data_IF_935487853376
#
_entry.id   IF_935487853376
#
_cell.length_a   1.000
_cell.length_b   1.000
_cell.length_c   1.000
_cell.angle_alpha   90.00
_cell.angle_beta   90.00
_cell.angle_gamma   90.00
#
_symmetry.space_group_name_H-M   'P 1'
#
loop_
_entity.id
_entity.type
_entity.pdbx_description
1 polymer ?
#
# COMPACT_ATOMS: atom_id res chain seq x y z
N UNK A 1 -13.90 -60.98 -2.84
CA UNK A 1 -12.33 -60.41 -3.17
C UNK A 1 -12.76 -59.21 -3.85
N UNK A 2 -13.86 -59.25 -4.50
CA UNK A 2 -14.05 -57.84 -5.72
C UNK A 2 -13.97 -56.60 -4.86
N UNK A 3 -15.05 -56.76 -3.92
CA UNK A 3 -15.78 -55.65 -3.22
C UNK A 3 -14.38 -54.71 -2.46
N UNK A 4 -13.28 -54.66 -2.15
CA UNK A 4 -12.14 -54.22 -1.88
C UNK A 4 -11.44 -53.34 -2.94
N UNK A 5 -11.13 -53.82 -4.03
CA UNK A 5 -11.19 -53.86 -5.19
C UNK A 5 -11.92 -52.46 -6.21
N UNK A 6 -12.68 -52.88 -5.90
CA UNK A 6 -13.98 -51.41 -6.21
C UNK A 6 -14.39 -50.35 -5.50
N UNK A 7 -13.64 -50.43 -4.03
CA UNK A 7 -14.18 -49.19 -2.97
C UNK A 7 -12.53 -48.82 -3.28
N UNK A 8 -11.02 -48.95 -3.80
CA UNK A 8 -10.12 -48.24 -4.35
C UNK A 8 -10.06 -48.24 -5.67
N UNK A 9 -10.98 -48.43 -6.47
CA UNK A 9 -10.75 -47.32 -7.74
C UNK A 9 -11.86 -46.41 -7.62
N UNK A 10 -13.01 -46.56 -6.47
CA UNK A 10 -13.57 -45.33 -6.17
C UNK A 10 -13.17 -43.79 -5.79
N UNK A 11 -12.14 -44.71 -5.13
CA UNK A 11 -11.28 -43.91 -4.12
C UNK A 11 -10.16 -42.56 -4.92
N UNK A 12 -9.82 -43.98 -5.88
CA UNK A 12 -8.75 -43.40 -6.62
C UNK A 12 -9.50 -41.98 -7.71
N UNK A 13 -10.62 -42.56 -8.22
CA UNK A 13 -11.21 -41.51 -9.16
C UNK A 13 -11.54 -40.39 -8.73
N UNK A 14 -11.94 -40.44 -7.09
CA UNK A 14 -12.40 -39.31 -6.18
C UNK A 14 -11.23 -38.17 -6.20
N UNK A 15 -9.62 -38.97 -5.45
CA UNK A 15 -8.62 -38.04 -5.68
C UNK A 15 -8.41 -37.59 -7.00
N UNK A 16 -8.79 -38.03 -8.20
CA UNK A 16 -8.13 -37.62 -9.85
C UNK A 16 -8.71 -36.30 -10.09
N UNK A 17 -10.15 -36.45 -9.17
CA UNK A 17 -11.45 -35.43 -9.57
C UNK A 17 -11.02 -33.64 -8.94
N UNK A 18 -10.76 -34.27 -7.56
CA UNK A 18 -10.23 -33.14 -6.67
C UNK A 18 -8.72 -32.70 -6.67
N UNK A 19 -8.17 -33.45 -7.78
CA UNK A 19 -6.50 -32.64 -7.98
C UNK A 19 -7.17 -31.97 -9.33
N UNK A 20 -8.23 -32.28 -10.32
CA UNK A 20 -8.47 -31.63 -11.79
C UNK A 20 -8.95 -30.54 -10.95
N UNK A 21 -10.15 -30.52 -10.28
CA UNK A 21 -11.09 -29.15 -9.66
C UNK A 21 -9.51 -28.47 -9.13
N UNK A 22 -8.92 -28.60 -8.11
CA UNK A 22 -7.40 -27.78 -7.66
C UNK A 22 -6.94 -27.47 -8.52
N UNK A 23 -6.53 -28.10 -9.71
CA UNK A 23 -5.90 -27.74 -10.92
C UNK A 23 -6.41 -25.99 -11.78
N UNK A 24 -7.80 -26.40 -11.57
CA UNK A 24 -8.75 -25.30 -12.10
C UNK A 24 -9.11 -24.75 -11.43
N UNK A 25 -8.96 -24.21 -10.32
CA UNK A 25 -9.37 -23.37 -9.47
C UNK A 25 -7.37 -22.75 -9.50
N UNK A 26 -6.66 -23.28 -9.31
CA UNK A 26 -5.24 -22.63 -9.59
C UNK A 26 -5.26 -22.06 -10.79
N UNK A 27 -5.98 -22.08 -11.91
CA UNK A 27 -6.08 -22.04 -13.43
C UNK A 27 -6.64 -20.55 -13.15
N UNK A 28 -7.71 -20.63 -12.40
CA UNK A 28 -8.74 -19.59 -12.29
C UNK A 28 -8.19 -18.43 -11.43
N UNK A 29 -7.25 -18.51 -10.45
CA UNK A 29 -6.87 -17.83 -9.71
C UNK A 29 -5.76 -17.32 -9.82
N UNK A 30 -4.51 -18.13 -10.60
CA UNK A 30 -3.70 -17.15 -11.83
C UNK A 30 -3.93 -16.57 -12.99
N UNK A 31 -5.51 -16.50 -13.29
CA UNK A 31 -5.75 -15.60 -14.33
C UNK A 31 -6.23 -14.36 -13.80
N UNK A 32 -6.65 -14.64 -12.59
CA UNK A 32 -7.32 -12.99 -11.31
C UNK A 32 -5.91 -12.31 -10.96
N UNK A 33 -4.68 -13.94 -10.66
CA UNK A 33 -4.02 -13.02 -10.29
C UNK A 33 -2.51 -13.26 -11.27
N UNK A 34 -2.47 -12.12 -11.96
CA UNK A 34 -1.39 -12.71 -12.84
C UNK A 34 -0.13 -12.35 -12.04
N UNK A 35 0.78 -13.48 -11.90
CA UNK A 35 1.94 -13.55 -11.12
C UNK A 35 2.30 -12.54 -10.23
N UNK A 36 2.42 -12.51 -9.13
CA UNK A 36 2.53 -11.39 -8.26
C UNK A 36 4.43 -10.63 -8.64
N UNK A 37 3.86 -9.44 -8.74
CA UNK A 37 5.13 -8.96 -9.83
C UNK A 37 5.54 -8.98 -11.06
N UNK A 38 4.22 -8.29 -12.20
CA UNK A 38 4.84 -8.12 -13.33
C UNK A 38 6.05 -7.39 -13.36
N UNK A 39 7.39 -8.07 -13.91
CA UNK A 39 8.97 -7.58 -14.83
C UNK A 39 8.82 -6.16 -14.49
N UNK A 40 8.05 -5.24 -15.00
CA UNK A 40 7.38 -4.00 -15.16
C UNK A 40 7.26 -3.42 -14.01
N UNK A 41 6.38 -4.12 -12.86
CA UNK A 41 5.83 -3.52 -11.20
C UNK A 41 6.99 -3.89 -10.86
N UNK A 42 8.00 -4.89 -10.61
CA UNK A 42 9.34 -5.45 -9.92
C UNK A 42 10.20 -3.90 -10.58
N UNK A 43 10.30 -3.98 -11.74
CA UNK A 43 11.62 -3.05 -12.08
C UNK A 43 10.96 -1.27 -12.02
N UNK A 44 9.82 -1.05 -11.98
CA UNK A 44 9.15 0.34 -11.21
C UNK A 44 9.37 0.65 -9.74
N UNK A 45 9.68 -0.87 -8.92
CA UNK A 45 9.37 -0.43 -7.42
C UNK A 45 11.28 -0.67 -6.96
N UNK A 46 11.80 -1.63 -7.77
CA UNK A 46 13.20 -1.07 -7.48
C UNK A 46 13.93 0.17 -7.62
N UNK A 47 13.57 0.73 -9.21
CA UNK A 47 13.86 2.04 -9.51
C UNK A 47 13.48 3.28 -8.49
N UNK A 48 12.20 3.26 -7.95
CA UNK A 48 11.61 4.07 -7.09
C UNK A 48 12.21 4.10 -5.83
N UNK A 49 12.78 3.02 -5.38
CA UNK A 49 13.61 2.43 -3.86
C UNK A 49 15.03 3.32 -4.08
N UNK A 50 15.94 2.74 -5.65
CA UNK A 50 16.98 3.30 -5.61
C UNK A 50 16.62 5.60 -6.08
N UNK A 51 15.74 5.64 -6.63
CA UNK A 51 15.42 7.09 -6.64
C UNK A 51 15.42 7.92 -5.22
N UNK A 52 14.27 7.16 -4.35
CA UNK A 52 14.27 7.47 -3.13
C UNK A 52 16.06 7.61 -1.98
N UNK A 53 16.60 6.60 -2.50
CA UNK A 53 17.94 6.42 -1.93
C UNK A 53 18.67 7.80 -1.83
N UNK A 54 18.91 8.14 -3.73
CA UNK A 54 19.45 9.52 -3.63
C UNK A 54 18.84 10.99 -3.16
N UNK A 55 17.29 10.45 -2.94
CA UNK A 55 16.75 12.09 -2.38
C UNK A 55 17.01 11.98 -0.98
N UNK A 56 17.60 10.93 -0.67
CA UNK A 56 17.71 10.89 0.97
C UNK A 56 19.23 11.25 1.32
N UNK A 57 20.35 10.50 0.69
CA UNK A 57 21.58 11.21 0.86
C UNK A 57 21.80 12.35 0.31
N UNK A 58 20.91 13.32 -0.49
CA UNK A 58 20.77 14.92 -1.14
C UNK A 58 20.27 15.57 0.21
N UNK A 59 19.32 15.08 0.44
CA UNK A 59 18.58 15.68 1.63
C UNK A 59 19.57 15.38 2.99
N UNK A 60 20.25 14.48 3.14
CA UNK A 60 21.30 14.77 4.49
C UNK A 60 22.29 15.59 3.70
N UNK A 61 22.68 15.53 2.90
CA UNK A 61 24.10 16.60 2.53
C UNK A 61 23.45 17.81 2.68
N UNK A 62 22.20 18.30 2.02
CA UNK A 62 21.29 19.63 2.00
C UNK A 62 21.59 20.32 3.61
N UNK A 63 20.78 19.68 4.75
CA UNK A 63 20.96 19.18 6.03
C UNK A 63 22.03 19.85 6.57
N UNK A 64 22.75 18.88 6.48
CA UNK A 64 24.06 19.02 7.24
C UNK A 64 24.83 20.56 6.53
N UNK A 65 24.65 21.13 5.12
CA UNK A 65 25.17 22.79 4.97
C UNK A 65 24.91 23.55 6.26
N UNK A 66 26.06 24.07 5.95
CA UNK A 66 26.15 25.24 7.06
C UNK A 66 25.20 26.54 6.89
N UNK A 67 24.70 26.78 5.28
CA UNK A 67 23.40 27.49 4.90
C UNK A 67 22.09 26.88 6.01
N UNK A 68 21.54 25.74 5.60
CA UNK A 68 20.48 25.20 6.43
C UNK A 68 20.75 25.08 7.53
N UNK A 69 21.59 24.90 8.75
CA UNK A 69 22.15 25.43 9.82
C UNK A 69 22.27 26.69 10.09
N UNK A 70 22.07 27.70 9.59
CA UNK A 70 21.91 28.89 9.54
C UNK A 70 20.89 29.86 9.56
N UNK A 71 19.88 29.03 8.75
CA UNK A 71 18.42 29.46 9.01
C UNK A 71 17.60 28.30 10.11
N UNK A 72 18.29 27.30 10.38
CA UNK A 72 17.60 26.85 11.57
C UNK A 72 17.86 27.89 13.17
N UNK A 73 19.17 28.16 13.01
CA UNK A 73 19.56 28.57 14.27
C UNK A 73 18.16 30.29 13.82
N UNK A 74 18.87 30.92 13.16
CA UNK A 74 18.03 31.77 13.46
C UNK A 74 16.91 31.63 13.66
N UNK A 75 15.92 31.03 13.01
CA UNK A 75 14.78 30.42 13.50
C UNK A 75 14.45 29.97 14.54
N UNK A 76 15.50 29.41 15.40
CA UNK A 76 15.52 29.31 17.00
C UNK A 76 15.83 30.63 17.43
N UNK A 77 16.83 31.46 17.47
CA UNK A 77 16.53 32.28 18.19
C UNK A 77 15.81 33.48 17.83
N UNK A 78 15.40 33.73 16.52
CA UNK A 78 13.54 34.48 16.43
C UNK A 78 12.38 34.01 17.42
N UNK A 79 12.32 32.50 18.02
CA UNK A 79 11.53 31.60 18.67
C UNK A 79 12.29 32.32 19.87
N UNK A 80 13.08 32.36 20.68
CA UNK A 80 13.50 32.61 21.98
C UNK A 80 13.62 33.86 22.11
N UNK A 81 13.77 35.01 21.35
CA UNK A 81 13.43 36.29 21.03
C UNK A 81 12.29 37.15 21.00
N UNK A 82 11.43 36.27 20.53
CA UNK A 82 9.69 36.61 20.29
C UNK A 82 9.15 35.81 20.99
N UNK A 83 8.59 35.31 22.32
CA UNK A 83 7.67 34.10 22.98
C UNK A 83 6.27 35.10 22.75
N UNK A 84 5.71 34.99 21.93
CA UNK A 84 4.56 35.51 22.07
C UNK A 84 3.71 34.91 22.42
N UNK A 85 3.99 33.69 23.09
CA UNK A 85 3.14 32.23 23.86
C UNK A 85 3.33 31.25 23.21
N UNK A 86 3.58 31.23 21.72
CA UNK A 86 3.00 30.06 20.25
C UNK A 86 4.34 29.17 20.99
N UNK A 87 3.41 28.35 21.50
CA UNK A 87 3.62 26.58 22.06
C UNK A 87 3.86 26.33 20.29
N UNK A 88 4.80 25.13 20.24
CA UNK A 88 4.89 24.40 19.29
C UNK A 88 3.19 23.58 19.24
N UNK A 89 2.71 23.21 18.14
CA UNK A 89 1.27 22.31 17.85
C UNK A 89 2.00 20.61 19.17
N UNK A 90 0.95 20.27 19.87
CA UNK A 90 0.99 19.40 20.19
C UNK A 90 -0.32 18.72 19.94
N UNK A 91 -0.28 17.36 18.97
CA UNK A 91 -1.30 16.56 18.56
C UNK A 91 -2.59 16.86 19.45
N UNK A 92 -2.03 16.67 20.98
CA UNK A 92 -3.11 16.39 22.08
C UNK A 92 -3.76 18.30 21.77
N UNK A 93 -3.05 18.87 21.65
CA UNK A 93 -4.20 20.23 21.55
C UNK A 93 -5.64 20.58 20.88
N UNK A 94 -5.55 19.52 19.15
CA UNK A 94 -6.46 19.33 18.88
C UNK A 94 -7.52 18.25 18.95
N UNK A 95 -9.08 18.40 19.69
CA UNK A 95 -9.42 17.38 19.98
C UNK A 95 -9.96 16.22 19.28
N UNK A 96 -9.99 17.03 17.59
CA UNK A 96 -10.29 15.93 16.67
C UNK A 96 -8.65 15.34 16.22
N UNK A 97 -7.60 15.05 16.90
CA UNK A 97 -6.17 14.95 16.11
C UNK A 97 -6.87 13.07 15.72
N UNK A 98 -7.46 12.74 16.89
CA UNK A 98 -7.22 10.48 16.49
C UNK A 98 -8.54 10.46 15.74
N UNK A 99 -9.06 11.81 15.65
CA UNK A 99 -10.49 11.39 14.38
C UNK A 99 -10.34 10.89 12.91
N UNK A 100 -10.50 9.33 12.93
CA UNK A 100 -10.32 9.09 11.59
C UNK A 100 -11.06 10.05 10.00
N UNK A 101 -10.70 10.42 9.33
CA UNK A 101 -11.26 11.29 8.47
C UNK A 101 -11.89 10.29 7.94
N UNK A 102 -13.13 10.68 7.77
CA UNK A 102 -14.68 9.78 7.08
C UNK A 102 -13.80 9.01 5.42
N UNK A 103 -13.78 7.98 6.09
CA UNK A 103 -13.61 7.01 4.72
C UNK A 103 -14.33 7.92 3.32
N UNK A 104 -13.16 8.29 2.39
CA UNK A 104 -13.87 8.23 1.77
C UNK A 104 -14.84 7.41 0.87
N UNK A 105 -16.28 7.79 1.18
CA UNK A 105 -17.31 7.29 0.50
C UNK A 105 -17.23 7.12 -1.20
N UNK A 106 -16.85 6.53 -1.80
CA UNK A 106 -16.31 5.82 -3.34
C UNK A 106 -17.49 6.15 -3.72
N UNK A 107 -18.20 7.04 -3.89
CA UNK A 107 -19.32 7.37 -4.67
C UNK A 107 -19.31 7.38 -6.47
N UNK A 108 -18.48 6.84 -6.70
CA UNK A 108 -18.71 6.45 -8.61
C UNK A 108 -19.53 5.09 -8.66
N UNK A 109 -20.70 5.23 -7.81
CA UNK A 109 -21.73 4.68 -8.53
C UNK A 109 -22.92 4.88 -8.80
N UNK A 110 -23.27 5.01 -9.96
CA UNK A 110 -24.79 5.75 -10.88
C UNK A 110 -25.09 7.17 -10.85
N UNK A 111 -24.60 7.58 -12.33
CA UNK A 111 -25.22 8.48 -12.83
C UNK A 111 -25.65 7.27 -14.37
N UNK A 112 -26.17 6.36 -14.56
CA UNK A 112 -26.76 5.70 -16.01
C UNK A 112 -27.70 6.13 -15.97
N UNK A 113 -28.90 7.25 -17.26
CA UNK A 113 -30.37 7.12 -17.14
C UNK A 113 -30.61 8.69 -17.36
N UNK A 114 -30.29 9.25 -18.04
CA UNK A 114 -31.28 9.18 -19.66
C UNK A 114 -32.93 10.12 -19.85
N UNK A 115 -32.60 11.05 -20.19
CA UNK A 115 -34.05 12.04 -20.81
C UNK A 115 -33.38 12.85 -21.75
N UNK A 116 -33.66 12.89 -23.30
CA UNK A 116 -33.92 13.17 -24.36
C UNK A 116 -34.84 14.52 -24.51
N UNK A 117 -34.57 14.61 -25.08
CA UNK A 117 -35.13 15.89 -26.01
C UNK A 117 -36.23 16.26 -26.76
#
# INVERSE_FOLDING_TARGET
>A
MADQSNASINLEERAEQDLAHLNQLHLQASKLHPQFWSEQYFANVTKSAEDTGEEIEAFKKAYTSEKTKAVFQRGTESRKANTLGIRPWCATDDPDWTRTPPQREDTDSASSGNEKK
#
